data_IF_800422710909
#
_entry.id   IF_800422710909
#
_cell.length_a   1.000
_cell.length_b   1.000
_cell.length_c   1.000
_cell.angle_alpha   90.00
_cell.angle_beta   90.00
_cell.angle_gamma   90.00
#
_symmetry.space_group_name_H-M   'P 1'
#
loop_
_entity.id
_entity.type
_entity.pdbx_description
1 polymer ?
#
# COMPACT_ATOMS: atom_id res chain seq x y z
N UNK A 1 1.31 -13.99 -16.93
CA UNK A 1 1.84 -12.63 -15.79
C UNK A 1 2.66 -13.07 -14.91
N UNK A 2 3.55 -12.12 -14.63
CA UNK A 2 4.93 -12.41 -14.13
C UNK A 2 4.39 -12.50 -12.25
N UNK A 3 4.26 -13.60 -11.49
CA UNK A 3 4.27 -13.93 -10.28
C UNK A 3 4.26 -13.07 -9.26
N UNK A 4 5.75 -12.47 -9.89
CA UNK A 4 6.60 -11.56 -9.32
C UNK A 4 6.01 -10.10 -8.75
N UNK A 5 5.69 -9.78 -9.78
CA UNK A 5 4.56 -8.46 -9.74
C UNK A 5 3.54 -8.45 -8.90
N UNK A 6 3.03 -9.35 -9.15
CA UNK A 6 1.93 -9.74 -7.94
C UNK A 6 2.26 -9.34 -6.79
N UNK A 7 3.41 -10.33 -6.22
CA UNK A 7 4.02 -10.35 -5.02
C UNK A 7 4.31 -8.82 -4.71
N UNK A 8 4.98 -7.67 -5.20
CA UNK A 8 5.66 -6.68 -5.03
C UNK A 8 4.08 -5.90 -4.56
N UNK A 9 2.85 -6.02 -5.49
CA UNK A 9 1.63 -5.27 -5.00
C UNK A 9 0.95 -5.80 -4.16
N UNK A 10 0.66 -6.96 -3.48
CA UNK A 10 0.25 -7.60 -2.61
C UNK A 10 0.91 -7.16 -1.30
N UNK A 11 2.23 -7.09 -1.41
CA UNK A 11 3.24 -6.21 -0.55
C UNK A 11 2.66 -5.04 0.15
N UNK A 12 2.86 -3.90 -1.12
CA UNK A 12 2.38 -2.49 -1.07
C UNK A 12 1.06 -2.77 -0.38
N UNK A 13 -0.15 -3.65 -0.70
CA UNK A 13 -1.16 -3.68 -0.66
C UNK A 13 -1.50 -3.79 1.31
N UNK A 14 -1.00 -4.83 1.65
CA UNK A 14 -0.32 -5.64 2.78
C UNK A 14 0.05 -4.15 3.94
N UNK A 15 1.01 -3.68 3.42
CA UNK A 15 1.50 -2.41 4.20
C UNK A 15 0.33 -1.26 4.39
N UNK A 16 -0.20 -0.85 3.21
CA UNK A 16 -1.83 -0.06 3.09
C UNK A 16 -2.54 -0.39 4.15
N UNK A 17 -2.92 -1.47 4.12
CA UNK A 17 -3.83 -2.31 5.14
C UNK A 17 -3.33 -2.36 6.41
N UNK A 18 -2.65 -2.61 6.88
CA UNK A 18 -1.70 -2.75 8.37
C UNK A 18 -1.00 -1.69 9.01
N UNK A 19 -0.99 -0.41 8.10
CA UNK A 19 -0.98 1.40 8.08
C UNK A 19 -2.12 1.86 9.04
N UNK A 20 -3.49 1.12 8.26
CA UNK A 20 -4.78 2.21 8.43
C UNK A 20 -5.22 0.68 9.87
N UNK A 21 -4.71 0.08 10.30
CA UNK A 21 -5.05 -0.52 11.37
C UNK A 21 -4.76 0.40 12.45
N UNK A 22 -3.53 1.26 12.37
CA UNK A 22 -2.95 2.24 13.16
C UNK A 22 -3.41 3.77 13.43
N UNK A 23 -4.55 4.02 12.41
CA UNK A 23 -5.17 4.85 12.82
C UNK A 23 -6.42 5.02 13.94
N UNK A 24 -6.58 5.44 14.55
CA UNK A 24 -7.67 5.35 15.68
C UNK A 24 -9.26 4.91 15.01
N UNK A 25 -9.74 4.18 15.66
CA UNK A 25 -11.35 3.82 15.42
C UNK A 25 -11.30 2.50 14.05
N UNK A 26 -9.93 2.61 13.41
CA UNK A 26 -9.93 1.98 12.67
C UNK A 26 -9.87 0.08 12.37
N UNK A 27 -10.54 -0.37 12.28
CA UNK A 27 -10.15 -2.29 12.08
C UNK A 27 -10.74 -3.02 10.55
N UNK A 28 -9.71 -3.37 10.18
CA UNK A 28 -9.90 -4.36 9.07
C UNK A 28 -10.42 -5.84 9.52
N UNK A 29 -11.70 -5.73 9.35
CA UNK A 29 -12.33 -7.24 8.83
C UNK A 29 -12.22 -8.07 8.41
N UNK A 30 -12.16 -8.15 6.91
CA UNK A 30 -11.71 -9.20 6.03
C UNK A 30 -10.84 -8.07 4.77
N UNK A 31 -10.28 -8.91 3.89
CA UNK A 31 -9.85 -8.07 2.95
C UNK A 31 -9.51 -9.09 1.59
N UNK A 32 -9.67 -9.01 0.47
CA UNK A 32 -8.81 -9.54 -1.06
C UNK A 32 -8.57 -8.91 -2.08
N UNK A 33 -7.50 -9.49 -2.57
CA UNK A 33 -7.06 -8.95 -3.97
C UNK A 33 -8.08 -9.30 -5.00
N UNK A 34 -8.80 -8.30 -5.71
CA UNK A 34 -10.05 -8.08 -6.50
C UNK A 34 -9.58 -8.59 -7.71
N UNK A 35 -8.55 -7.82 -8.36
CA UNK A 35 -8.01 -8.03 -9.57
C UNK A 35 -6.20 -7.23 -9.51
N UNK A 36 -5.77 -7.82 -10.84
CA UNK A 36 -4.82 -7.59 -10.80
C UNK A 36 -4.01 -7.44 -12.61
N UNK A 37 -3.65 -6.31 -12.71
CA UNK A 37 -3.04 -6.39 -14.17
C UNK A 37 -1.57 -5.82 -14.55
N UNK A 38 -1.13 -6.23 -15.53
CA UNK A 38 -0.42 -4.98 -15.97
C UNK A 38 -0.39 -3.78 -16.91
N UNK A 39 0.09 -2.37 -16.94
CA UNK A 39 -0.35 -1.66 -17.51
C UNK A 39 1.02 -1.49 -18.50
N UNK A 40 2.49 -1.61 -18.14
CA UNK A 40 3.25 -1.63 -18.72
C UNK A 40 4.00 -2.90 -18.17
N UNK A 41 5.40 -2.67 -18.84
CA UNK A 41 6.43 -3.89 -18.35
C UNK A 41 7.17 -3.33 -16.91
N UNK A 42 6.52 -2.08 -16.47
CA UNK A 42 7.33 -1.52 -15.21
C UNK A 42 6.43 -1.70 -14.13
N UNK A 43 5.15 -1.31 -14.61
CA UNK A 43 3.89 -1.31 -13.85
C UNK A 43 2.77 -2.15 -13.76
N UNK A 44 1.99 -2.43 -12.63
CA UNK A 44 1.20 -3.03 -12.55
C UNK A 44 -0.31 -2.26 -11.64
N UNK A 45 -1.54 -2.24 -12.20
CA UNK A 45 -2.65 -1.94 -11.69
C UNK A 45 -3.19 -3.32 -10.57
N UNK A 46 -3.81 -2.62 -9.46
CA UNK A 46 -4.25 -3.94 -8.88
C UNK A 46 -5.79 -2.92 -7.76
N UNK A 47 -6.76 -3.63 -7.56
CA UNK A 47 -7.67 -3.80 -6.47
C UNK A 47 -7.87 -4.61 -5.73
N UNK A 48 -8.24 -4.06 -4.49
CA UNK A 48 -8.54 -5.37 -3.14
C UNK A 48 -9.51 -4.29 -2.76
N UNK A 49 -10.21 -5.40 -2.20
CA UNK A 49 -11.59 -5.31 -1.71
C UNK A 49 -11.30 -5.29 -0.13
N UNK A 50 -11.96 -4.70 0.65
CA UNK A 50 -11.37 -5.14 1.71
C UNK A 50 -12.98 -4.20 2.81
N UNK A 51 -13.15 -4.84 4.23
CA UNK A 51 -14.08 -4.61 4.98
C UNK A 51 -13.56 -4.35 5.83
N UNK A 52 -14.01 -2.83 5.94
CA UNK A 52 -13.11 -1.59 7.43
C UNK A 52 -13.90 -1.65 8.10
N UNK A 53 -14.42 -1.31 9.34
CA UNK A 53 -14.66 -1.16 10.67
C UNK A 53 -14.39 -0.01 10.78
N UNK A 54 -15.09 1.56 11.02
CA UNK A 54 -14.78 2.79 11.54
C UNK A 54 -15.49 3.35 12.54
N UNK A 55 -15.24 2.99 14.03
CA UNK A 55 -15.75 3.46 15.10
C UNK A 55 -15.87 5.52 15.39
N UNK A 56 -14.58 5.86 14.46
CA UNK A 56 -14.64 7.59 14.70
C UNK A 56 -15.54 8.31 13.52
N UNK A 57 -15.30 9.39 13.16
CA UNK A 57 -15.77 10.38 12.08
C UNK A 57 -15.00 9.90 11.06
N UNK A 58 -15.91 10.22 9.57
CA UNK A 58 -16.15 9.76 8.43
C UNK A 58 -14.35 10.72 7.81
N UNK A 59 -13.87 9.66 7.09
CA UNK A 59 -12.35 10.65 6.99
C UNK A 59 -11.86 10.29 5.63
N UNK A 60 -11.94 11.16 4.87
CA UNK A 60 -11.11 10.98 3.63
C UNK A 60 -9.67 10.89 3.34
N UNK A 61 -9.22 9.38 2.97
CA UNK A 61 -7.71 9.79 2.86
C UNK A 61 -7.64 9.67 1.30
N UNK A 62 -6.40 10.46 1.09
CA UNK A 62 -5.45 10.96 -0.03
C UNK A 62 -4.13 11.07 0.02
N UNK A 63 -3.83 11.31 -1.30
CA UNK A 63 -1.95 11.39 -1.57
C UNK A 63 -1.67 9.82 -0.42
N UNK A 64 -2.19 9.24 -1.15
CA UNK A 64 -2.20 8.01 -0.02
C UNK A 64 -0.12 6.94 -1.06
N UNK A 65 0.59 7.26 -0.61
CA UNK A 65 1.72 6.18 -1.28
C UNK A 65 2.70 5.85 -0.95
N UNK A 66 3.32 4.93 -1.12
CA UNK A 66 4.45 3.88 -0.41
C UNK A 66 5.36 4.10 -1.61
N UNK A 67 7.04 4.29 -0.45
CA UNK A 67 7.62 4.38 -1.30
C UNK A 67 8.22 3.01 -1.16
N UNK A 68 8.77 1.87 -1.77
CA UNK A 68 9.91 0.79 -1.80
C UNK A 68 11.16 0.79 -1.54
N UNK A 69 11.96 0.81 -0.92
CA UNK A 69 13.55 0.97 -1.33
C UNK A 69 14.21 -0.73 -0.85
N UNK A 70 15.58 -0.93 -1.53
CA UNK A 70 15.67 -1.78 -1.26
C UNK A 70 17.16 -1.84 -0.81
N UNK A 71 18.12 -1.97 -0.07
CA UNK A 71 19.24 -1.52 0.74
C UNK A 71 19.17 -0.18 0.28
N UNK A 72 18.40 0.61 0.71
CA UNK A 72 18.54 1.91 1.00
C UNK A 72 18.41 2.69 -0.46
N UNK A 73 17.98 1.79 -1.60
CA UNK A 73 17.66 2.46 -2.97
C UNK A 73 16.46 2.46 -2.66
N UNK A 74 15.68 3.56 -4.15
CA UNK A 74 14.61 3.08 -4.29
C UNK A 74 14.34 2.09 -5.22
N UNK A 75 13.50 1.18 -5.30
CA UNK A 75 13.20 -0.04 -5.76
C UNK A 75 11.33 0.44 -6.44
N UNK A 76 10.86 0.69 -5.64
CA UNK A 76 8.89 0.51 -6.49
C UNK A 76 8.71 1.51 -5.50
N UNK A 77 7.39 2.08 -6.21
CA UNK A 77 6.63 3.18 -5.27
C UNK A 77 5.00 2.51 -5.88
N UNK A 78 3.90 2.70 -5.08
CA UNK A 78 2.72 2.41 -5.08
C UNK A 78 1.88 3.57 -4.72
N UNK A 79 1.10 4.15 -5.29
CA UNK A 79 0.12 4.83 -5.35
C UNK A 79 -1.38 4.69 -4.88
N UNK A 80 -2.10 4.96 -3.86
CA UNK A 80 -3.31 4.31 -4.01
C UNK A 80 -4.37 5.67 -4.45
N UNK A 81 -5.89 5.20 -4.76
CA UNK A 81 -6.96 6.46 -5.36
C UNK A 81 -7.36 6.83 -4.01
N UNK A 82 -7.70 8.03 -3.40
CA UNK A 82 -8.43 8.53 -2.64
C UNK A 82 -10.02 7.49 -1.94
N UNK A 83 -10.17 7.57 -0.73
CA UNK A 83 -10.80 6.63 -0.64
C UNK A 83 -11.35 7.50 0.59
N UNK A 84 -12.48 7.67 0.86
CA UNK A 84 -13.63 8.01 1.71
C UNK A 84 -14.17 6.89 3.02
N UNK A 85 -13.43 6.97 3.66
CA UNK A 85 -14.36 5.70 5.22
C UNK A 85 -15.38 6.17 6.03
N UNK A 86 -16.13 5.56 5.73
CA UNK A 86 -17.76 6.49 6.18
C UNK A 86 -17.81 5.77 7.93
N UNK A 87 -18.63 6.51 8.66
CA UNK A 87 -18.74 5.86 9.87
C UNK A 87 -19.13 4.01 10.26
N UNK A 88 -19.63 3.41 10.65
CA UNK A 88 -19.82 2.25 10.33
C UNK A 88 -18.60 1.01 9.92
N UNK A 89 -19.23 -0.32 9.22
CA UNK A 89 -18.58 -0.98 8.62
C UNK A 89 -19.04 -1.42 7.15
N UNK A 90 -18.56 -0.93 6.25
CA UNK A 90 -18.81 -1.22 5.12
C UNK A 90 -17.33 -1.58 4.24
N UNK A 91 -18.55 -2.12 2.89
CA UNK A 91 -16.89 -2.88 2.31
C UNK A 91 -16.66 -1.90 0.86
N UNK A 92 -15.14 -2.07 0.90
CA UNK A 92 -14.62 -0.49 0.41
C UNK A 92 -13.86 -1.25 -1.22
N UNK A 93 -13.96 -0.45 -2.22
CA UNK A 93 -12.56 -1.40 -2.85
C UNK A 93 -11.48 -0.33 -3.29
N UNK A 94 -10.22 -0.19 -2.80
CA UNK A 94 -9.06 0.06 -2.96
C UNK A 94 -8.09 -0.12 -4.22
N UNK A 95 -8.48 0.98 -5.15
CA UNK A 95 -7.44 1.12 -6.28
C UNK A 95 -5.88 1.05 -6.29
N UNK A 96 -5.22 0.46 -7.07
CA UNK A 96 -3.53 0.95 -6.69
C UNK A 96 -2.81 0.71 -8.10
N UNK A 97 -1.99 1.64 -8.20
CA UNK A 97 -0.99 1.65 -9.15
C UNK A 97 0.60 1.43 -8.77
N UNK A 98 1.29 0.37 -9.15
CA UNK A 98 2.86 0.35 -8.72
C UNK A 98 3.39 -0.02 -9.30
N UNK A 99 4.41 0.92 -9.71
CA UNK A 99 5.55 1.33 -10.43
C UNK A 99 7.14 0.28 -10.21
N UNK A 100 8.34 0.68 -10.70
CA UNK A 100 9.20 0.33 -10.47
C UNK A 100 10.28 1.32 -10.17
N UNK A 101 10.88 1.84 -9.77
CA UNK A 101 11.47 3.41 -9.47
C UNK A 101 12.29 3.37 -10.60
N UNK A 102 13.13 4.52 -11.20
CA UNK A 102 14.12 4.71 -12.20
C UNK A 102 15.13 4.22 -12.11
N UNK A 103 16.07 3.94 -13.08
CA UNK A 103 17.31 2.85 -12.31
C UNK A 103 17.14 1.36 -12.10
N UNK A 104 15.74 1.50 -12.14
CA UNK A 104 15.57 -0.53 -11.25
C UNK A 104 15.10 -1.10 -12.80
N UNK A 105 15.83 -1.96 -13.39
CA UNK A 105 15.67 -3.07 -14.86
C UNK A 105 14.42 -3.57 -14.53
N UNK A 106 13.83 -4.30 -15.07
CA UNK A 106 13.09 -5.55 -15.28
C UNK A 106 13.44 -6.33 -14.71
N UNK A 107 14.91 -6.88 -15.22
CA UNK A 107 15.79 -7.97 -14.65
C UNK A 107 16.05 -8.10 -13.51
N UNK A 108 16.68 -6.61 -13.11
CA UNK A 108 16.94 -6.38 -11.17
C UNK A 108 15.02 -6.62 -10.47
N UNK A 109 14.09 -6.50 -10.92
CA UNK A 109 13.40 -6.89 -10.33
C UNK A 109 12.92 -8.19 -10.38
N UNK A 110 12.77 -8.70 -11.33
CA UNK A 110 13.05 -10.45 -11.72
C UNK A 110 14.01 -11.46 -10.81
N UNK A 111 15.08 -10.91 -10.94
CA UNK A 111 16.17 -11.36 -9.99
C UNK A 111 16.07 -11.08 -7.93
N UNK A 112 15.45 -9.59 -7.55
CA UNK A 112 15.03 -9.62 -6.41
C UNK A 112 13.89 -10.52 -5.66
N UNK A 113 13.07 -10.86 -6.92
CA UNK A 113 11.90 -12.01 -6.54
C UNK A 113 12.32 -13.16 -6.86
N UNK A 114 13.04 -13.72 -7.21
CA UNK A 114 13.75 -14.89 -7.37
C UNK A 114 14.59 -15.61 -5.59
N UNK A 115 15.38 -14.26 -5.15
CA UNK A 115 15.75 -14.04 -4.30
C UNK A 115 15.56 -13.34 -3.38
N UNK A 116 14.19 -13.38 -2.92
CA UNK A 116 13.60 -12.26 -2.03
C UNK A 116 14.11 -12.41 -0.62
N UNK A 117 14.59 -11.56 -0.27
CA UNK A 117 14.38 -11.03 1.72
C UNK A 117 14.26 -10.07 2.18
N UNK A 118 12.59 -10.76 2.91
CA UNK A 118 12.47 -9.84 3.77
C UNK A 118 13.35 -7.95 4.30
N UNK A 119 14.11 -9.04 4.94
CA UNK A 119 15.16 -7.84 5.83
C UNK A 119 15.85 -6.94 4.56
N UNK A 120 15.91 -6.93 3.49
CA UNK A 120 16.62 -6.14 2.73
C UNK A 120 15.70 -5.04 2.00
N UNK A 121 14.29 -4.24 2.52
CA UNK A 121 13.48 -3.75 2.19
C UNK A 121 13.06 -3.04 3.02
N UNK A 122 12.70 -1.12 3.27
CA UNK A 122 11.83 -0.96 3.55
C UNK A 122 11.29 0.05 2.76
N UNK A 123 9.90 0.58 3.74
CA UNK A 123 9.09 1.70 3.56
C UNK A 123 8.88 2.66 3.73
N UNK A 124 8.36 3.58 2.92
CA UNK A 124 8.11 5.19 3.55
C UNK A 124 7.03 4.89 2.89
N UNK A 125 5.65 5.60 4.25
CA UNK A 125 4.40 5.62 3.82
C UNK A 125 3.93 6.71 4.40
N UNK A 126 2.79 7.62 3.26
CA UNK A 126 2.46 8.98 3.43
C UNK A 126 1.05 8.94 3.09
N UNK A 127 0.23 9.62 4.09
CA UNK A 127 -1.23 9.75 3.72
C UNK A 127 -1.85 11.14 4.23
N UNK A 128 -2.89 11.74 3.36
CA UNK A 128 -3.48 12.76 3.72
C UNK A 128 -4.75 12.40 4.33
N UNK A 129 -5.08 12.93 5.69
CA UNK A 129 -6.40 12.69 6.11
C UNK A 129 -7.13 13.46 6.61
N UNK A 130 -8.27 13.65 5.34
CA UNK A 130 -9.19 15.37 6.30
C UNK A 130 -10.63 14.57 6.79
N UNK A 131 -10.59 15.25 7.94
CA UNK A 131 -11.74 15.36 8.56
C UNK A 131 -12.88 16.12 8.51
N UNK A 132 -14.08 15.95 8.92
CA UNK A 132 -15.51 15.98 8.86
C UNK A 132 -15.50 18.13 8.65
N UNK A 133 -14.68 18.31 9.91
CA UNK A 133 -14.34 19.70 9.96
C UNK A 133 -13.59 20.38 9.22
N UNK A 134 -13.11 20.34 8.93
CA UNK A 134 -12.36 20.45 7.47
C UNK A 134 -10.29 20.04 7.79
N UNK A 135 -10.16 19.82 9.33
CA UNK A 135 -8.96 19.57 9.85
C UNK A 135 -8.25 18.13 8.46
N UNK A 136 -6.90 18.23 8.55
CA UNK A 136 -6.30 17.91 7.88
C UNK A 136 -5.15 16.95 8.82
N UNK A 137 -4.64 16.12 8.69
CA UNK A 137 -3.40 15.08 9.62
C UNK A 137 -2.71 15.08 8.36
N UNK A 138 -1.54 14.75 8.77
CA UNK A 138 -0.69 14.69 7.14
C UNK A 138 0.05 13.59 7.99
N UNK A 139 -0.12 12.19 7.71
CA UNK A 139 0.59 11.25 8.51
C UNK A 139 1.88 10.27 7.90
N UNK A 140 3.53 10.41 7.90
CA UNK A 140 4.24 9.80 7.16
C UNK A 140 5.13 9.01 8.32
N UNK A 141 5.41 7.57 8.06
CA UNK A 141 5.80 6.55 8.01
C UNK A 141 6.94 5.73 7.54
N UNK A 142 8.26 6.76 7.73
CA UNK A 142 9.12 6.85 6.94
C UNK A 142 10.39 5.43 8.09
N UNK A 143 10.78 4.84 6.51
CA UNK A 143 11.98 3.77 7.39
C UNK A 143 11.58 3.06 7.46
N UNK A 144 10.25 2.32 7.50
CA UNK A 144 10.05 1.10 8.45
C UNK A 144 10.38 -0.31 7.53
N UNK A 145 10.91 -0.83 8.51
CA UNK A 145 11.22 -2.19 8.16
C UNK A 145 10.38 -2.97 7.04
N UNK A 146 10.01 -3.32 6.14
CA UNK A 146 9.24 -4.37 6.02
C UNK A 146 8.40 -5.39 6.55
N UNK A 147 9.03 -5.96 6.89
CA UNK A 147 8.87 -6.98 8.18
C UNK A 147 7.94 -6.47 9.59
N UNK A 148 7.76 -5.26 9.84
CA UNK A 148 6.68 -4.84 10.24
C UNK A 148 5.23 -4.92 10.01
N UNK A 149 5.35 -4.78 8.62
CA UNK A 149 3.95 -5.03 7.61
C UNK A 149 3.86 -6.17 7.91
N UNK A 150 4.39 -7.40 8.08
CA UNK A 150 3.91 -8.51 7.14
C UNK A 150 4.03 -9.28 8.79
N UNK A 151 4.19 -9.07 10.21
CA UNK A 151 4.26 -9.34 11.59
C UNK A 151 2.67 -9.75 11.74
N UNK A 152 2.04 -10.82 11.91
CA UNK A 152 0.47 -11.26 12.17
C UNK A 152 0.41 -11.29 13.76
#
# INVERSE_FOLDING_TARGET
MNKKLILALVLITSCFIAEAQYFTGFSIKSYRISSVWPTSFRSLRGSVTASIGNTGDTRKMSGITAKVYRNGKPFAQGVCEDVTFNKGTSTYTLNGEVKLSDGVSTWDAIAAALSFRVSEYTIDFTVNIKHPDGKMDYVVRAGMPLSHYLRR
#
